data_IF_158920532441
#
_entry.id   IF_158920532441
#
_cell.length_a   1.000
_cell.length_b   1.000
_cell.length_c   1.000
_cell.angle_alpha   90.00
_cell.angle_beta   90.00
_cell.angle_gamma   90.00
#
_symmetry.space_group_name_H-M   'P 1'
#
loop_
_entity.id
_entity.type
_entity.pdbx_description
1 polymer ?
#
# COMPACT_ATOMS: atom_id res chain seq x y z
N UNK A 1 36.70 5.70 43.19
CA UNK A 1 36.37 5.42 41.60
C UNK A 1 35.03 4.16 41.85
N UNK A 2 34.25 4.50 41.73
CA UNK A 2 32.83 3.59 41.51
C UNK A 2 32.63 3.55 40.13
N UNK A 3 32.89 2.20 39.11
CA UNK A 3 32.48 2.52 37.97
C UNK A 3 30.84 2.03 37.87
N UNK A 4 30.38 3.43 37.60
CA UNK A 4 28.55 3.00 37.64
C UNK A 4 28.59 2.32 36.06
N UNK A 5 28.40 0.84 36.70
CA UNK A 5 27.61 0.37 35.54
C UNK A 5 26.57 0.83 34.96
N UNK A 6 26.02 1.56 33.92
CA UNK A 6 25.25 2.12 33.65
C UNK A 6 23.99 1.20 33.86
N UNK A 7 23.12 1.19 34.52
CA UNK A 7 21.64 0.18 34.32
C UNK A 7 21.03 -1.14 33.61
N UNK A 8 21.63 -1.89 33.52
CA UNK A 8 21.18 -2.90 32.17
C UNK A 8 19.93 -2.81 31.25
N UNK A 9 18.65 -1.73 32.24
CA UNK A 9 17.65 -1.76 31.58
C UNK A 9 17.70 -0.43 30.78
N UNK A 10 18.53 0.27 31.63
CA UNK A 10 18.49 1.87 30.63
C UNK A 10 19.26 1.83 29.10
N UNK A 11 20.71 0.90 28.99
CA UNK A 11 21.31 0.52 28.43
C UNK A 11 20.39 0.08 27.14
N UNK A 12 19.41 -0.96 27.11
CA UNK A 12 18.63 -2.08 26.66
C UNK A 12 17.33 -0.56 25.93
N UNK A 13 16.95 0.21 26.98
CA UNK A 13 15.92 1.28 26.33
C UNK A 13 16.72 2.49 25.45
N UNK A 14 18.01 2.58 25.76
CA UNK A 14 18.84 3.55 24.46
C UNK A 14 19.50 2.62 23.24
N UNK A 15 19.68 1.16 23.29
CA UNK A 15 19.14 0.62 22.16
C UNK A 15 17.76 0.62 21.24
N UNK A 16 16.80 0.64 21.83
CA UNK A 16 15.76 0.21 21.81
C UNK A 16 15.05 1.56 20.55
N UNK A 17 15.77 2.51 21.33
CA UNK A 17 15.43 3.99 20.76
C UNK A 17 16.12 4.35 19.31
N UNK A 18 17.44 3.66 19.56
CA UNK A 18 18.41 3.47 17.71
C UNK A 18 17.88 3.10 17.42
N UNK A 19 17.50 1.58 17.54
CA UNK A 19 17.07 0.56 16.40
C UNK A 19 15.34 1.34 15.99
N UNK A 20 14.07 1.88 17.29
CA UNK A 20 13.62 2.89 16.42
C UNK A 20 13.49 4.02 15.32
N UNK A 21 14.56 4.87 16.37
CA UNK A 21 14.91 5.85 15.12
C UNK A 21 15.11 5.41 13.67
N UNK A 22 16.52 4.69 13.36
CA UNK A 22 16.66 3.78 12.35
C UNK A 22 15.52 3.34 11.58
N UNK A 23 15.01 2.48 12.05
CA UNK A 23 13.56 1.96 11.13
C UNK A 23 12.76 3.31 11.00
N UNK A 24 12.75 4.42 11.73
CA UNK A 24 11.71 5.98 11.35
C UNK A 24 12.59 6.59 9.69
N UNK A 25 13.80 6.39 9.71
CA UNK A 25 14.56 6.92 9.02
C UNK A 25 14.68 6.05 7.43
N UNK A 26 14.16 4.70 7.68
CA UNK A 26 14.30 3.92 6.85
C UNK A 26 12.73 3.57 5.66
N UNK A 27 11.93 3.83 6.90
CA UNK A 27 10.31 3.94 6.32
C UNK A 27 10.54 5.60 5.48
N UNK A 28 10.95 6.80 6.06
CA UNK A 28 10.95 8.23 5.42
C UNK A 28 11.70 7.96 4.02
N UNK A 29 12.84 6.78 3.81
CA UNK A 29 13.68 7.05 3.04
C UNK A 29 13.26 6.06 1.65
N UNK A 30 11.99 5.03 2.08
CA UNK A 30 11.17 4.93 1.20
C UNK A 30 9.45 5.22 0.90
N UNK A 31 9.60 6.64 0.39
CA UNK A 31 8.33 6.70 0.21
C UNK A 31 7.51 6.01 -0.50
N UNK A 32 6.29 5.96 0.36
CA UNK A 32 4.73 5.44 -0.15
C UNK A 32 4.86 5.59 -1.56
N UNK A 33 4.87 5.38 -2.66
CA UNK A 33 4.86 6.07 -3.89
C UNK A 33 3.52 6.44 -4.23
N UNK A 34 3.32 7.89 -4.16
CA UNK A 34 2.60 8.72 -4.30
C UNK A 34 1.35 8.58 -2.90
N UNK A 35 2.04 8.03 -1.82
CA UNK A 35 1.01 7.91 -0.82
C UNK A 35 -0.27 6.86 -0.74
N UNK A 36 -0.03 5.95 -1.97
CA UNK A 36 -1.28 5.04 -2.12
C UNK A 36 -0.91 3.35 -1.59
N UNK A 37 -1.52 2.71 -1.02
CA UNK A 37 -1.13 1.55 -0.98
C UNK A 37 -1.59 0.66 -1.90
N UNK A 38 -2.47 0.97 -2.88
CA UNK A 38 -2.63 -0.16 -3.71
C UNK A 38 -1.66 0.24 -5.21
N UNK A 39 -0.98 1.38 -4.87
CA UNK A 39 0.52 1.32 -5.87
C UNK A 39 1.51 0.80 -5.10
N UNK A 40 1.85 0.46 -3.92
CA UNK A 40 2.93 -0.38 -3.33
C UNK A 40 2.27 -1.27 -3.93
N UNK A 41 1.36 -2.22 -3.17
CA UNK A 41 1.38 -3.46 -3.60
C UNK A 41 1.51 -3.89 -5.42
N UNK A 42 0.99 -2.94 -5.96
CA UNK A 42 1.15 -3.33 -7.40
C UNK A 42 2.37 -3.28 -7.65
N UNK A 43 3.52 -2.42 -7.61
CA UNK A 43 4.66 -2.14 -7.76
C UNK A 43 5.45 -3.57 -7.10
N UNK A 44 5.20 -4.21 -5.73
CA UNK A 44 5.33 -5.40 -5.13
C UNK A 44 5.12 -6.46 -5.81
N UNK A 45 3.96 -6.69 -6.80
CA UNK A 45 3.25 -7.88 -7.49
C UNK A 45 4.28 -7.36 -9.06
N UNK A 46 5.08 -6.64 -9.24
CA UNK A 46 6.11 -6.51 -10.20
C UNK A 46 5.28 -5.84 -11.57
N UNK A 47 4.13 -4.73 -11.32
CA UNK A 47 3.74 -4.34 -11.81
C UNK A 47 4.33 -2.91 -12.21
N UNK A 48 4.45 -2.10 -13.30
CA UNK A 48 4.97 -0.98 -13.54
C UNK A 48 3.86 0.34 -12.82
N UNK A 49 4.55 0.98 -12.27
CA UNK A 49 3.69 2.15 -11.57
C UNK A 49 2.71 2.90 -12.55
N UNK A 50 1.43 3.04 -11.88
CA UNK A 50 0.53 3.48 -12.92
C UNK A 50 -0.25 4.10 -12.10
N UNK A 51 -1.16 5.30 -12.28
CA UNK A 51 -2.13 5.69 -11.98
C UNK A 51 -3.65 4.63 -12.28
N UNK A 52 -3.56 4.13 -12.97
CA UNK A 52 -4.99 3.13 -13.30
C UNK A 52 -4.46 1.75 -13.54
N UNK A 53 -5.29 0.78 -13.49
CA UNK A 53 -4.75 -1.04 -13.61
C UNK A 53 -5.68 -1.42 -14.18
N UNK A 54 -5.64 -2.50 -15.25
CA UNK A 54 -6.87 -3.09 -15.59
C UNK A 54 -7.81 -3.86 -13.96
N UNK A 55 -8.75 -4.73 -14.41
CA UNK A 55 -9.22 -5.08 -13.51
C UNK A 55 -8.44 -6.56 -12.96
N UNK A 56 -7.80 -7.29 -14.14
CA UNK A 56 -7.37 -8.34 -14.00
C UNK A 56 -5.90 -8.11 -12.77
N UNK A 57 -4.99 -7.18 -13.13
CA UNK A 57 -3.70 -6.50 -12.71
C UNK A 57 -4.62 -6.18 -11.16
N UNK A 58 -5.45 -5.44 -11.16
CA UNK A 58 -6.01 -5.01 -9.84
C UNK A 58 -6.65 -6.34 -8.85
N UNK A 59 -6.86 -7.52 -9.43
CA UNK A 59 -7.45 -8.24 -8.95
C UNK A 59 -5.70 -9.46 -8.28
N UNK A 60 -4.89 -9.07 -9.17
CA UNK A 60 -3.26 -9.36 -9.16
C UNK A 60 -2.69 -9.42 -7.44
N UNK A 61 -2.41 -7.80 -7.84
CA UNK A 61 -1.85 -7.42 -6.23
C UNK A 61 -2.65 -7.30 -5.34
N UNK A 62 -3.88 -7.07 -5.42
CA UNK A 62 -5.15 -7.17 -4.37
C UNK A 62 -5.57 -8.98 -3.61
N UNK A 63 -4.84 -9.83 -4.21
CA UNK A 63 -5.00 -11.09 -4.01
C UNK A 63 -6.88 -11.53 -3.79
N UNK A 64 -7.77 -10.82 -4.73
CA UNK A 64 -8.89 -11.11 -4.29
C UNK A 64 -9.22 -11.53 -5.94
N UNK A 65 -10.08 -12.45 -6.26
CA UNK A 65 -11.02 -13.12 -7.37
C UNK A 65 -11.71 -11.58 -8.15
N UNK A 66 -11.69 -11.67 -9.31
CA UNK A 66 -12.13 -10.81 -10.74
C UNK A 66 -13.22 -10.57 -10.30
N UNK A 67 -14.26 -11.27 -9.94
CA UNK A 67 -15.71 -11.41 -9.52
C UNK A 67 -15.86 -10.74 -8.67
N UNK A 68 -15.09 -10.66 -7.48
CA UNK A 68 -14.90 -9.66 -5.82
C UNK A 68 -14.87 -8.19 -6.71
N UNK A 69 -14.14 -8.09 -7.16
CA UNK A 69 -14.44 -6.50 -7.84
C UNK A 69 -15.17 -5.89 -8.64
N UNK A 70 -15.89 -7.01 -9.68
CA UNK A 70 -17.23 -6.86 -10.33
C UNK A 70 -17.90 -6.50 -9.98
N UNK A 71 -18.58 -7.37 -8.29
CA UNK A 71 -19.50 -7.39 -7.82
C UNK A 71 -19.67 -6.16 -6.77
N UNK A 72 -18.53 -5.76 -6.57
CA UNK A 72 -18.08 -4.50 -5.51
C UNK A 72 -18.43 -3.22 -6.67
N UNK A 73 -18.13 -3.59 -7.85
CA UNK A 73 -18.50 -2.79 -8.93
C UNK A 73 -20.46 -2.70 -9.21
N UNK A 74 -20.65 -3.42 -9.45
CA UNK A 74 -22.16 -3.92 -9.62
C UNK A 74 -22.75 -3.23 -8.06
N UNK A 75 -22.20 -3.69 -7.20
CA UNK A 75 -23.25 -2.42 -6.05
C UNK A 75 -22.56 -1.25 -5.73
N UNK A 76 -21.79 -0.78 -6.87
CA UNK A 76 -21.87 0.92 -6.46
C UNK A 76 -20.69 1.10 -5.65
N UNK A 77 -19.97 0.33 -5.02
CA UNK A 77 -18.82 0.30 -4.05
C UNK A 77 -17.52 0.75 -4.37
N UNK A 78 -17.37 0.50 -5.80
CA UNK A 78 -15.77 1.08 -6.22
C UNK A 78 -16.05 0.92 -7.96
N UNK A 79 -15.26 2.07 -8.06
CA UNK A 79 -16.12 2.56 -9.58
C UNK A 79 -14.85 2.26 -10.58
N UNK A 80 -15.38 2.05 -11.89
CA UNK A 80 -14.69 1.44 -12.80
C UNK A 80 -15.14 2.33 -13.92
N UNK A 81 -13.54 2.80 -14.63
CA UNK A 81 -13.46 4.07 -15.81
C UNK A 81 -13.51 2.94 -16.62
N UNK A 82 -14.00 3.46 -18.16
CA UNK A 82 -13.86 2.69 -19.26
C UNK A 82 -13.20 4.34 -20.19
N UNK A 83 -12.22 3.62 -20.86
CA UNK A 83 -11.67 5.04 -21.63
C UNK A 83 -12.82 5.33 -22.79
N UNK A 84 -12.73 6.55 -22.56
CA UNK A 84 -13.04 7.13 -24.01
C UNK A 84 -13.00 6.60 -25.60
N UNK A 85 -14.20 6.46 -26.13
CA UNK A 85 -13.38 5.67 -27.25
C UNK A 85 -13.82 4.48 -27.18
N UNK A 86 -13.76 3.21 -26.39
CA UNK A 86 -13.55 1.82 -26.11
C UNK A 86 -15.16 1.55 -25.36
N UNK A 87 -15.38 0.19 -25.65
CA UNK A 87 -16.60 -0.81 -24.78
C UNK A 87 -15.93 -1.49 -23.70
N UNK A 88 -15.09 -1.46 -24.36
CA UNK A 88 -14.59 -2.64 -23.10
C UNK A 88 -12.73 -2.43 -22.67
N UNK A 89 -12.38 -2.78 -21.48
CA UNK A 89 -10.92 -2.66 -21.04
C UNK A 89 -11.27 -1.97 -19.61
N UNK A 90 -12.42 -1.98 -19.12
CA UNK A 90 -12.63 -1.07 -17.57
C UNK A 90 -10.99 -0.97 -16.75
N UNK A 91 -10.94 0.29 -16.23
CA UNK A 91 -9.45 0.46 -15.00
C UNK A 91 -10.14 0.72 -14.23
N UNK A 92 -9.52 0.21 -13.40
CA UNK A 92 -9.81 1.10 -11.65
C UNK A 92 -8.68 1.90 -10.92
N UNK A 93 -9.17 3.30 -10.91
CA UNK A 93 -7.70 3.84 -10.63
C UNK A 93 -7.57 3.55 -9.26
N UNK A 94 -5.64 3.81 -9.27
CA UNK A 94 -5.33 3.48 -7.88
C UNK A 94 -5.95 4.32 -6.15
N UNK A 95 -6.56 5.37 -6.72
CA UNK A 95 -6.75 6.59 -5.31
C UNK A 95 -8.33 5.68 -4.98
N UNK A 96 -9.04 5.48 -6.03
CA UNK A 96 -9.99 4.60 -5.88
C UNK A 96 -10.25 3.48 -5.09
N UNK A 97 -9.07 2.16 -5.17
CA UNK A 97 -8.72 0.74 -4.60
C UNK A 97 -8.68 1.62 -3.46
N UNK A 98 -7.57 2.80 -3.12
CA UNK A 98 -7.14 2.79 -1.79
C UNK A 98 -8.77 3.39 -0.45
N UNK A 99 -9.69 4.45 -1.56
CA UNK A 99 -10.61 4.78 -1.08
C UNK A 99 -11.65 3.33 -0.35
N UNK A 100 -12.08 2.70 -1.22
CA UNK A 100 -12.35 1.44 -1.09
C UNK A 100 -11.73 0.43 0.48
N UNK A 101 -10.74 0.58 -0.01
CA UNK A 101 -10.39 -0.16 1.22
C UNK A 101 -10.31 0.33 2.64
N UNK A 102 -10.17 1.88 2.21
CA UNK A 102 -10.57 2.11 3.40
C UNK A 102 -11.39 2.08 4.36
N UNK A 103 -12.45 1.79 3.26
CA UNK A 103 -14.57 1.81 3.89
C UNK A 103 -14.98 0.35 4.20
N UNK A 104 -13.87 -0.29 3.84
CA UNK A 104 -13.43 -2.25 4.51
C UNK A 104 -12.87 -2.28 5.35
#
# INVERSE_FOLDING_TARGET
MQLTAKDPTAQLIDELDEVIANFKKRMAEQPMPCGSRALAFAMQAGLPPRMTYNVSDTAKYLGVDVKTLREEHKAGRLAFIIPVGQERGARIKVDEVDRWLAEN
#
